data_IF_619501654972
#
_entry.id   IF_619501654972
#
_cell.length_a   1.000
_cell.length_b   1.000
_cell.length_c   1.000
_cell.angle_alpha   90.00
_cell.angle_beta   90.00
_cell.angle_gamma   90.00
#
_symmetry.space_group_name_H-M   'P 1'
#
loop_
_entity.id
_entity.type
_entity.pdbx_description
1 polymer ?
#
# COMPACT_ATOMS: atom_id res chain seq x y z
N UNK A 1 9.87 12.45 18.23
CA UNK A 1 10.77 11.48 18.55
C UNK A 1 12.14 11.87 18.65
N UNK A 2 12.85 11.01 19.40
CA UNK A 2 14.42 11.03 19.54
C UNK A 2 15.36 11.26 18.04
N UNK A 3 16.41 11.42 18.12
CA UNK A 3 17.21 11.25 16.44
C UNK A 3 17.28 9.86 16.61
N UNK A 4 17.50 9.25 15.40
CA UNK A 4 18.33 7.70 15.32
C UNK A 4 19.87 7.85 15.70
N UNK A 5 20.04 6.50 16.32
CA UNK A 5 21.80 6.87 16.34
C UNK A 5 22.77 6.43 14.76
N UNK A 6 23.83 7.16 15.03
CA UNK A 6 24.78 6.38 13.71
C UNK A 6 24.49 5.35 13.68
N UNK A 7 24.35 4.05 14.64
CA UNK A 7 24.54 2.78 14.12
C UNK A 7 22.88 2.16 13.22
N UNK A 8 22.52 2.66 13.36
CA UNK A 8 20.87 2.69 12.99
C UNK A 8 20.61 3.10 11.85
N UNK A 9 21.16 4.52 11.47
CA UNK A 9 21.21 4.86 10.17
C UNK A 9 22.26 4.32 9.18
N UNK A 10 23.47 3.38 9.77
CA UNK A 10 24.61 2.79 9.24
C UNK A 10 23.62 1.04 8.23
N UNK A 11 23.04 0.44 9.70
CA UNK A 11 22.19 -0.46 9.58
C UNK A 11 20.93 -0.53 7.99
N UNK A 12 20.38 1.12 8.29
CA UNK A 12 19.87 1.00 7.00
C UNK A 12 20.34 0.84 5.90
N UNK A 13 21.43 1.66 5.75
CA UNK A 13 21.97 1.46 4.69
C UNK A 13 22.24 -0.08 4.38
N UNK A 14 23.40 -0.87 5.04
CA UNK A 14 23.43 -2.00 4.91
C UNK A 14 22.14 -2.98 4.68
N UNK A 15 20.94 -2.13 4.73
CA UNK A 15 20.19 -3.58 5.25
C UNK A 15 19.70 -4.51 5.40
N UNK A 16 20.28 -3.85 7.14
CA UNK A 16 20.64 -5.48 8.18
C UNK A 16 19.34 -4.97 9.22
N UNK A 17 18.71 -4.05 8.90
CA UNK A 17 17.04 -3.60 9.58
C UNK A 17 15.96 -4.50 9.21
N UNK A 18 15.21 -4.88 9.97
CA UNK A 18 13.90 -5.41 9.63
C UNK A 18 13.08 -4.25 9.22
N UNK A 19 12.30 -4.92 8.47
CA UNK A 19 11.30 -3.99 7.72
C UNK A 19 10.55 -2.55 8.56
N UNK A 20 10.13 -3.56 9.54
CA UNK A 20 9.39 -1.94 10.55
C UNK A 20 10.58 -1.17 10.72
N UNK A 21 11.67 -1.30 11.63
CA UNK A 21 12.91 -0.73 11.51
C UNK A 21 13.27 0.51 10.52
N UNK A 22 13.50 -0.42 9.87
CA UNK A 22 13.86 0.67 8.33
C UNK A 22 12.73 1.28 7.59
N UNK A 23 11.30 0.79 7.93
CA UNK A 23 10.27 2.02 7.56
C UNK A 23 10.34 3.56 8.71
N UNK A 24 10.25 2.67 9.99
CA UNK A 24 10.68 3.95 11.17
C UNK A 24 11.65 4.78 10.59
N UNK A 25 12.98 4.50 10.65
CA UNK A 25 14.37 5.05 10.36
C UNK A 25 14.24 5.82 9.27
N UNK A 26 13.33 5.52 8.37
CA UNK A 26 13.36 6.50 6.59
C UNK A 26 12.30 7.74 7.18
N UNK A 27 11.44 7.01 7.58
CA UNK A 27 10.07 8.25 7.62
C UNK A 27 10.82 9.25 8.69
N UNK A 28 11.67 8.68 9.91
CA UNK A 28 12.16 9.92 10.73
C UNK A 28 13.02 10.92 9.73
N UNK A 29 14.33 9.94 9.39
CA UNK A 29 15.20 10.87 8.22
C UNK A 29 14.16 11.61 7.19
N UNK A 30 13.50 11.30 6.96
CA UNK A 30 12.96 12.32 5.59
C UNK A 30 12.03 13.54 6.44
N UNK A 31 11.94 13.65 7.76
CA UNK A 31 11.37 14.76 7.92
C UNK A 31 12.87 15.46 9.34
N UNK A 32 14.05 14.89 9.48
CA UNK A 32 14.99 15.19 10.69
C UNK A 32 16.24 15.45 9.95
N UNK A 33 16.45 17.10 9.87
CA UNK A 33 17.65 17.25 8.56
C UNK A 33 18.76 16.56 9.29
N UNK A 34 18.88 16.63 10.97
CA UNK A 34 19.88 15.95 11.36
C UNK A 34 20.29 14.51 10.80
N UNK A 35 19.28 13.63 10.75
CA UNK A 35 19.71 12.60 9.99
C UNK A 35 19.92 12.65 8.37
N UNK A 36 19.11 13.08 8.19
CA UNK A 36 19.56 13.45 6.59
C UNK A 36 21.02 13.58 6.58
N UNK A 37 21.47 14.75 7.11
CA UNK A 37 22.58 14.95 6.85
C UNK A 37 24.00 13.81 7.40
N UNK A 38 23.69 12.95 8.29
CA UNK A 38 24.37 11.77 8.71
C UNK A 38 24.15 11.45 7.71
N UNK A 39 22.59 10.62 7.55
CA UNK A 39 22.79 9.70 5.96
C UNK A 39 23.72 10.49 5.07
N UNK A 40 23.44 11.05 4.61
CA UNK A 40 24.00 11.53 3.19
C UNK A 40 25.73 11.38 3.52
N UNK A 41 26.04 11.48 4.78
CA UNK A 41 27.91 11.20 4.72
C UNK A 41 27.67 9.74 4.68
N UNK A 42 27.33 8.68 5.50
CA UNK A 42 27.06 7.64 5.42
C UNK A 42 27.02 6.79 3.77
N UNK A 43 26.13 7.41 3.11
CA UNK A 43 25.87 6.97 1.68
C UNK A 43 27.43 7.18 0.84
N UNK A 44 27.78 8.54 0.94
CA UNK A 44 29.08 9.24 0.36
C UNK A 44 30.16 8.33 1.10
N UNK A 45 30.25 7.53 2.47
CA UNK A 45 31.64 6.23 2.77
C UNK A 45 31.28 5.14 1.88
N UNK A 46 29.93 4.85 2.01
CA UNK A 46 29.51 3.37 1.31
C UNK A 46 29.66 3.63 -0.13
N UNK A 47 29.57 4.68 -0.94
CA UNK A 47 29.78 4.81 -2.38
C UNK A 47 31.34 4.82 -2.87
N UNK A 48 32.33 5.57 -1.94
CA UNK A 48 33.46 5.46 -2.15
C UNK A 48 34.23 4.44 -2.23
N UNK A 49 33.35 3.50 -0.80
CA UNK A 49 33.86 2.04 -0.77
C UNK A 49 33.54 1.06 -1.84
N UNK A 50 32.42 0.84 -2.46
CA UNK A 50 32.15 0.65 -3.64
C UNK A 50 32.51 0.95 -4.99
N UNK A 51 33.27 1.73 -4.96
CA UNK A 51 34.07 2.31 -6.02
C UNK A 51 35.56 1.73 -6.10
N UNK A 52 36.39 1.89 -4.72
CA UNK A 52 37.76 1.47 -4.31
C UNK A 52 37.65 -0.45 -4.83
N UNK A 53 36.87 -1.11 -4.73
CA UNK A 53 36.53 -2.49 -4.61
C UNK A 53 36.98 -3.04 -6.09
N UNK A 54 38.09 -3.07 -7.07
CA UNK A 54 38.30 -3.34 -8.24
C UNK A 54 37.87 -5.16 -8.17
N UNK A 55 36.51 -5.55 -7.98
CA UNK A 55 36.19 -6.65 -8.27
C UNK A 55 35.72 -7.03 -10.08
N UNK A 56 37.10 -8.17 -10.49
CA UNK A 56 36.70 -9.01 -11.78
C UNK A 56 35.62 -9.63 -11.36
N UNK A 57 34.55 -9.70 -12.22
CA UNK A 57 33.61 -10.83 -12.52
C UNK A 57 34.44 -11.69 -12.67
N UNK A 58 34.04 -12.82 -12.14
CA UNK A 58 34.17 -13.96 -12.86
C UNK A 58 33.75 -14.04 -14.79
N UNK A 59 34.38 -14.61 -15.73
CA UNK A 59 33.94 -14.92 -16.86
C UNK A 59 32.92 -15.89 -16.82
N UNK A 60 32.02 -15.24 -17.44
CA UNK A 60 30.08 -16.48 -17.25
C UNK A 60 29.52 -16.42 -16.11
N UNK A 61 30.01 -15.40 -15.27
CA UNK A 61 28.92 -15.12 -14.37
C UNK A 61 27.47 -14.42 -14.70
N UNK A 62 27.52 -13.04 -15.40
CA UNK A 62 26.45 -12.76 -16.38
C UNK A 62 25.43 -13.94 -16.87
N UNK A 63 26.27 -14.56 -17.76
CA UNK A 63 25.37 -15.91 -18.59
C UNK A 63 24.70 -16.97 -17.21
N UNK A 64 25.44 -17.34 -16.45
CA UNK A 64 24.88 -17.99 -15.59
C UNK A 64 23.71 -17.21 -15.06
N UNK A 65 23.53 -15.85 -14.65
CA UNK A 65 22.72 -15.39 -13.69
C UNK A 65 21.63 -15.47 -14.36
N UNK A 66 21.83 -14.78 -15.93
CA UNK A 66 20.55 -14.83 -16.81
C UNK A 66 20.20 -16.02 -17.19
N UNK A 67 20.61 -17.32 -17.34
CA UNK A 67 20.62 -18.55 -17.58
C UNK A 67 19.44 -18.79 -16.72
N UNK A 68 19.66 -18.75 -15.05
CA UNK A 68 18.88 -18.99 -13.84
C UNK A 68 17.81 -18.20 -13.88
N UNK A 69 17.29 -17.03 -14.57
CA UNK A 69 16.16 -16.41 -14.05
C UNK A 69 15.84 -16.37 -12.97
N UNK A 70 15.42 -14.76 -13.29
CA UNK A 70 14.70 -14.01 -11.87
C UNK A 70 14.03 -14.79 -11.63
N UNK A 71 13.90 -15.22 -10.24
CA UNK A 71 12.76 -15.50 -10.29
C UNK A 71 11.36 -14.82 -9.93
N UNK A 72 10.56 -15.16 -10.59
CA UNK A 72 9.38 -14.05 -11.27
C UNK A 72 8.21 -14.65 -10.13
N UNK A 73 8.40 -13.70 -9.29
CA UNK A 73 7.05 -13.53 -8.22
C UNK A 73 5.66 -13.85 -8.81
N UNK A 74 5.61 -15.39 -8.89
CA UNK A 74 4.30 -15.77 -9.50
C UNK A 74 3.30 -15.74 -8.78
N UNK A 75 2.66 -14.53 -8.76
CA UNK A 75 1.48 -14.92 -7.90
C UNK A 75 0.42 -15.72 -8.05
N UNK A 76 -0.17 -16.73 -7.52
CA UNK A 76 -0.84 -17.93 -7.84
C UNK A 76 -1.90 -17.41 -8.62
N UNK A 77 -2.20 -17.66 -9.63
CA UNK A 77 -3.47 -17.44 -10.49
C UNK A 77 -4.79 -17.25 -9.73
N UNK A 78 -4.92 -18.56 -9.19
CA UNK A 78 -6.14 -18.57 -7.80
C UNK A 78 -6.26 -16.94 -6.91
N UNK A 79 -5.02 -16.30 -6.55
CA UNK A 79 -4.83 -15.37 -5.65
C UNK A 79 -5.34 -13.92 -6.76
N UNK A 80 -5.35 -13.95 -7.98
CA UNK A 80 -4.99 -13.03 -9.19
C UNK A 80 -6.38 -12.94 -9.31
N UNK A 81 -7.69 -14.34 -9.24
CA UNK A 81 -9.17 -14.65 -9.38
C UNK A 81 -9.68 -13.95 -8.06
N UNK A 82 -9.65 -14.52 -7.56
CA UNK A 82 -9.59 -14.01 -5.77
C UNK A 82 -9.76 -12.37 -5.70
N UNK A 83 -9.05 -12.22 -6.51
CA UNK A 83 -8.77 -9.99 -5.99
C UNK A 83 -9.78 -9.60 -7.14
N UNK A 84 -9.54 -10.42 -8.17
CA UNK A 84 -10.89 -9.34 -8.97
C UNK A 84 -12.40 -9.61 -8.87
N UNK A 85 -12.29 -10.95 -8.08
CA UNK A 85 -13.85 -11.33 -7.61
C UNK A 85 -14.28 -10.38 -6.81
N UNK A 86 -13.54 -10.29 -5.63
CA UNK A 86 -13.60 -9.22 -4.65
C UNK A 86 -14.10 -7.82 -4.99
N UNK A 87 -13.04 -7.28 -6.08
CA UNK A 87 -13.30 -6.22 -6.32
C UNK A 87 -14.89 -6.18 -6.81
N UNK A 88 -15.30 -6.90 -7.85
CA UNK A 88 -16.99 -6.74 -8.58
C UNK A 88 -17.88 -6.87 -7.35
N UNK A 89 -17.68 -7.56 -6.44
CA UNK A 89 -18.62 -7.69 -5.64
C UNK A 89 -18.54 -6.18 -4.33
N UNK A 90 -17.87 -5.75 -4.53
CA UNK A 90 -17.83 -4.57 -3.79
C UNK A 90 -18.46 -3.58 -4.63
N UNK A 91 -18.48 -3.60 -5.95
CA UNK A 91 -18.34 -2.47 -6.82
C UNK A 91 -20.51 -2.73 -6.42
N UNK A 92 -20.50 -3.74 -7.28
CA UNK A 92 -22.21 -4.63 -7.14
C UNK A 92 -22.51 -3.95 -6.05
N UNK A 93 -21.93 -4.30 -4.90
CA UNK A 93 -22.78 -4.21 -3.32
C UNK A 93 -23.43 -2.07 -3.46
N UNK A 94 -22.09 -1.50 -3.69
CA UNK A 94 -21.97 -0.20 -3.79
C UNK A 94 -23.12 0.60 -4.80
N UNK A 95 -23.44 -0.27 -5.82
CA UNK A 95 -24.35 0.20 -6.89
C UNK A 95 -25.68 -0.30 -6.49
N UNK A 96 -25.99 -1.02 -5.98
CA UNK A 96 -27.22 -2.14 -4.92
C UNK A 96 -28.05 -0.92 -4.17
N UNK A 97 -27.07 -0.50 -3.04
CA UNK A 97 -27.08 0.59 -1.76
C UNK A 97 -27.68 1.57 -2.70
N UNK A 98 -27.22 2.25 -3.51
CA UNK A 98 -27.12 3.63 -4.25
C UNK A 98 -28.89 3.56 -4.90
N UNK A 99 -29.32 2.10 -5.21
CA UNK A 99 -30.36 2.01 -6.16
C UNK A 99 -31.51 1.64 -5.38
N UNK A 100 -31.67 1.04 -4.17
CA UNK A 100 -32.82 0.50 -3.61
C UNK A 100 -32.95 1.57 -2.88
N UNK A 101 -32.57 2.39 -2.17
CA UNK A 101 -32.32 3.76 -1.04
C UNK A 101 -33.76 4.55 -1.43
N UNK A 102 -33.56 5.05 -2.54
CA UNK A 102 -34.67 6.41 -2.98
C UNK A 102 -35.82 5.49 -3.09
N UNK A 103 -36.03 4.36 -3.70
CA UNK A 103 -37.27 4.09 -4.21
C UNK A 103 -37.85 2.98 -2.66
N UNK A 104 -36.97 3.01 -1.80
CA UNK A 104 -37.37 2.32 -0.68
C UNK A 104 -38.41 3.52 -0.07
N UNK A 105 -37.58 4.44 -0.26
CA UNK A 105 -37.84 5.71 0.97
C UNK A 105 -39.21 6.10 0.57
N UNK A 106 -39.43 6.21 -1.15
CA UNK A 106 -40.68 6.98 -1.83
C UNK A 106 -42.04 6.10 -1.82
N UNK A 107 -41.77 4.64 -1.93
CA UNK A 107 -42.95 3.70 -1.70
C UNK A 107 -43.41 4.04 0.04
N UNK A 108 -42.59 4.27 0.51
CA UNK A 108 -43.11 4.13 2.36
C UNK A 108 -43.67 6.06 2.40
N UNK A 109 -43.02 6.64 1.66
CA UNK A 109 -43.81 8.13 1.92
C UNK A 109 -45.28 7.85 1.19
N UNK A 110 -45.13 7.48 0.34
CA UNK A 110 -46.90 6.89 -0.60
C UNK A 110 -47.95 6.07 0.51
N UNK A 111 -47.46 5.01 0.86
CA UNK A 111 -48.07 4.29 2.17
C UNK A 111 -48.56 5.28 3.14
N UNK A 112 -47.70 6.37 3.60
CA UNK A 112 -48.09 7.11 4.42
C UNK A 112 -48.60 8.40 4.63
N UNK A 113 -48.72 8.84 3.53
CA UNK A 113 -49.68 9.97 2.98
C UNK A 113 -51.19 9.31 2.22
N UNK A 114 -51.14 8.08 1.58
CA UNK A 114 -52.46 7.55 1.29
C UNK A 114 -53.26 6.81 2.63
N UNK A 115 -52.92 6.98 3.88
CA UNK A 115 -53.25 6.25 5.02
C UNK A 115 -53.98 7.71 5.64
N UNK A 116 -53.13 8.82 5.42
CA UNK A 116 -53.24 10.17 5.86
C UNK A 116 -54.38 11.01 5.26
N UNK A 117 -54.83 10.25 4.00
CA UNK A 117 -55.63 11.28 3.38
C UNK A 117 -57.23 9.98 3.17
N UNK A 118 -57.25 8.82 3.88
CA UNK A 118 -58.11 8.09 4.00
C UNK A 118 -58.76 8.63 5.33
N UNK A 119 -58.34 9.28 6.00
CA UNK A 119 -58.70 9.37 7.55
C UNK A 119 -59.53 10.58 7.62
N UNK A 120 -59.09 11.64 6.57
CA UNK A 120 -60.03 13.04 6.89
C UNK A 120 -60.88 13.55 5.36
N UNK A 121 -61.30 12.10 5.17
CA UNK A 121 -62.37 11.87 4.02
C UNK A 121 -63.93 11.49 4.50
N UNK A 122 -63.81 11.16 5.99
CA UNK A 122 -65.38 10.98 6.53
C UNK A 122 -66.16 11.78 7.84
N UNK A 123 -65.69 13.11 7.38
CA UNK A 123 -66.25 14.00 8.10
C UNK A 123 -67.20 14.76 7.12
N UNK A 124 -68.39 14.75 6.74
CA UNK A 124 -69.37 15.77 6.05
C UNK A 124 -70.66 14.97 6.54
#
# INVERSE_FOLDING_TARGET
>A
MPHETPETLSALIDGELDAAAAERARAHAASCAECRTVMGRLEGASAAFKRSGAHSMPIGLAARVKAKGVPGRSWPVRLGLAAALGAVLVLLSGAVVKTLMPNLFMNIRQIITSAAGQMGSGRK
#
